data_IF_893147591322
#
_entry.id   IF_893147591322
#
_cell.length_a   1.000
_cell.length_b   1.000
_cell.length_c   1.000
_cell.angle_alpha   90.00
_cell.angle_beta   90.00
_cell.angle_gamma   90.00
#
_symmetry.space_group_name_H-M   'P 1'
#
loop_
_entity.id
_entity.type
_entity.pdbx_description
1 polymer ?
#
# COMPACT_ATOMS: atom_id res chain seq x y z
N UNK A 1 -10.31 -4.87 13.15
CA UNK A 1 -9.80 -3.17 12.41
C UNK A 1 -8.63 -3.45 11.80
N UNK A 2 -8.59 -3.08 10.82
CA UNK A 2 -7.82 -2.68 9.82
C UNK A 2 -7.10 -1.64 9.25
N UNK A 3 -5.65 -1.09 9.31
CA UNK A 3 -5.64 0.00 9.27
C UNK A 3 -4.14 0.11 8.64
N UNK A 4 -3.78 0.64 7.64
CA UNK A 4 -2.62 0.82 7.38
C UNK A 4 -1.69 2.46 7.49
N UNK A 5 -0.51 2.23 8.40
CA UNK A 5 0.05 2.81 8.89
C UNK A 5 0.99 3.66 7.68
N UNK A 6 1.48 4.77 8.07
CA UNK A 6 2.12 5.19 7.16
C UNK A 6 2.92 6.42 8.38
N UNK A 7 4.01 5.89 8.63
CA UNK A 7 4.68 7.41 9.95
C UNK A 7 4.92 8.59 8.78
N UNK A 8 4.35 9.49 9.38
CA UNK A 8 4.78 10.54 8.39
C UNK A 8 6.33 11.07 9.42
N UNK A 9 6.54 10.99 10.06
CA UNK A 9 8.04 11.87 11.26
C UNK A 9 8.97 10.66 10.90
N UNK A 10 8.90 9.64 10.31
CA UNK A 10 10.27 8.60 9.99
C UNK A 10 10.05 8.35 8.96
N UNK A 11 9.44 9.86 7.75
CA UNK A 11 10.09 9.75 6.07
C UNK A 11 11.69 10.30 5.87
N UNK A 12 11.97 9.49 5.27
CA UNK A 12 13.05 10.01 5.43
C UNK A 12 14.01 9.75 3.79
N UNK A 13 14.80 11.04 3.40
CA UNK A 13 15.44 10.33 1.57
C UNK A 13 16.90 10.09 1.91
N UNK A 14 17.35 9.11 1.12
CA UNK A 14 18.39 8.62 0.50
C UNK A 14 18.58 8.91 -0.26
N UNK A 15 19.90 9.85 -0.64
CA UNK A 15 20.34 10.46 -1.73
C UNK A 15 21.50 8.92 -2.23
N UNK A 16 21.88 8.85 -3.64
CA UNK A 16 22.97 7.98 -4.13
C UNK A 16 23.06 8.29 -4.63
N UNK A 17 24.48 8.43 -5.79
CA UNK A 17 25.49 8.49 -7.19
C UNK A 17 23.70 7.90 -8.43
N UNK A 18 22.84 6.78 -7.72
CA UNK A 18 22.07 6.03 -8.51
C UNK A 18 20.84 6.69 -8.58
N UNK A 19 20.28 6.65 -7.56
CA UNK A 19 18.91 6.75 -7.23
C UNK A 19 19.14 7.63 -5.98
N UNK A 20 17.74 8.45 -5.89
CA UNK A 20 16.75 8.99 -4.65
C UNK A 20 16.00 7.50 -4.25
N UNK A 21 16.09 7.54 -2.74
CA UNK A 21 14.95 6.34 -2.50
C UNK A 21 14.48 7.09 -1.38
N UNK A 22 12.90 6.81 -1.13
CA UNK A 22 12.31 7.58 0.17
C UNK A 22 11.73 6.84 1.06
N UNK A 23 11.67 6.34 2.01
CA UNK A 23 11.78 5.56 3.23
C UNK A 23 10.59 6.06 4.63
N UNK A 24 10.00 5.34 4.72
CA UNK A 24 9.29 5.46 6.12
C UNK A 24 8.08 4.18 6.44
N UNK A 25 8.30 4.26 7.69
CA UNK A 25 7.21 2.88 8.60
C UNK A 25 5.86 2.51 7.51
N UNK A 26 6.34 1.83 7.27
CA UNK A 26 4.56 1.38 6.64
C UNK A 26 4.52 0.24 6.66
N UNK A 27 3.19 -0.28 7.12
CA UNK A 27 2.70 -1.21 7.68
C UNK A 27 1.61 -1.39 7.95
N UNK A 28 0.81 -2.56 8.02
CA UNK A 28 -0.59 -3.09 8.53
C UNK A 28 -0.98 -3.14 10.04
N UNK A 29 -1.48 -2.73 10.90
CA UNK A 29 -2.36 -3.06 12.21
C UNK A 29 -3.78 -3.93 11.66
N UNK A 30 -3.68 -4.96 12.23
CA UNK A 30 -4.86 -6.23 12.23
C UNK A 30 -5.07 -6.46 13.40
N UNK A 31 -5.88 -6.29 13.72
CA UNK A 31 -6.02 -6.11 15.51
C UNK A 31 -5.00 -5.72 16.32
N UNK A 32 -4.52 -6.91 16.96
CA UNK A 32 -3.04 -7.19 17.89
C UNK A 32 -1.97 -7.15 17.11
N UNK A 33 -2.33 -7.75 15.79
CA UNK A 33 -1.37 -8.37 15.09
C UNK A 33 -0.29 -6.91 13.73
N UNK A 34 0.79 -7.30 13.71
CA UNK A 34 1.44 -6.18 13.09
C UNK A 34 2.28 -6.74 11.81
N UNK A 35 2.07 -6.38 10.16
CA UNK A 35 2.33 -6.71 9.55
C UNK A 35 2.68 -5.94 8.18
N UNK A 36 4.23 -5.84 7.99
CA UNK A 36 4.87 -7.14 7.95
C UNK A 36 5.58 -7.50 9.79
N UNK A 37 5.63 -6.00 10.10
CA UNK A 37 6.03 -6.00 11.93
C UNK A 37 5.44 -4.38 11.94
N UNK A 38 5.75 -4.42 13.26
CA UNK A 38 5.33 -2.63 14.15
C UNK A 38 7.19 -2.20 13.10
N UNK A 39 6.49 -1.03 13.13
CA UNK A 39 7.46 0.07 12.18
C UNK A 39 7.90 -0.50 11.17
N UNK A 40 7.71 -1.27 10.37
CA UNK A 40 8.40 -1.88 9.33
C UNK A 40 8.88 -0.73 8.19
N UNK A 41 10.08 -0.79 8.34
CA UNK A 41 10.53 0.05 7.21
C UNK A 41 10.73 -0.23 5.83
N UNK A 42 10.50 0.88 4.62
CA UNK A 42 10.57 0.38 3.65
C UNK A 42 10.30 1.33 2.24
N UNK A 43 10.80 1.40 1.22
CA UNK A 43 10.56 2.41 0.36
C UNK A 43 8.93 3.05 0.15
N UNK A 44 8.63 3.67 0.74
CA UNK A 44 7.41 3.86 1.07
C UNK A 44 6.13 4.14 -0.15
N UNK A 45 7.13 5.24 -1.21
CA UNK A 45 6.66 5.99 -2.18
C UNK A 45 6.59 4.79 -3.28
N UNK A 46 7.45 3.74 -3.50
CA UNK A 46 7.54 3.09 -4.45
C UNK A 46 6.53 2.02 -4.41
N UNK A 47 6.54 0.91 -3.02
CA UNK A 47 5.70 0.26 -2.16
C UNK A 47 4.04 0.58 -2.36
N UNK A 48 3.88 2.14 -2.01
CA UNK A 48 2.55 2.42 -1.39
C UNK A 48 1.94 2.71 -3.20
N UNK A 49 3.19 3.29 -4.58
CA UNK A 49 3.07 3.80 -5.65
C UNK A 49 2.71 2.16 -6.53
N UNK A 50 3.20 0.84 -6.03
CA UNK A 50 2.30 -0.54 -6.86
C UNK A 50 1.44 -0.33 -6.15
N UNK A 51 1.25 -0.43 -4.84
CA UNK A 51 -0.10 -0.94 -4.52
C UNK A 51 -1.26 -0.13 -5.08
N UNK A 52 -1.48 1.37 -4.80
CA UNK A 52 -2.18 2.01 -5.83
C UNK A 52 -2.84 1.32 -6.80
N UNK A 53 -1.70 1.01 -7.76
CA UNK A 53 -1.98 0.05 -9.19
C UNK A 53 -2.55 -0.42 -9.03
N UNK A 54 -1.97 -1.68 -8.32
CA UNK A 54 -2.27 -3.21 -8.43
C UNK A 54 -3.98 -2.97 -7.99
N UNK A 55 -4.24 -2.19 -6.74
CA UNK A 55 -5.66 -1.58 -6.62
C UNK A 55 -6.62 -1.55 -6.97
N UNK A 56 -6.14 -0.73 -8.62
CA UNK A 56 -6.82 -0.27 -9.84
C UNK A 56 -7.99 -1.55 -10.64
N UNK A 57 -6.93 -2.73 -10.43
CA UNK A 57 -7.19 -4.53 -11.04
C UNK A 57 -7.61 -5.03 -9.89
N UNK A 58 -8.53 -4.54 -9.13
CA UNK A 58 -9.39 -5.54 -8.01
C UNK A 58 -10.42 -5.65 -8.42
N UNK A 59 -10.94 -7.17 -8.67
CA UNK A 59 -11.77 -7.89 -9.59
C UNK A 59 -12.50 -9.00 -8.26
N UNK A 60 -13.72 -9.38 -9.09
CA UNK A 60 -14.13 -10.43 -8.42
C UNK A 60 -13.63 -12.06 -8.86
N UNK A 61 -12.53 -12.20 -9.92
CA UNK A 61 -12.28 -13.23 -11.04
C UNK A 61 -10.88 -13.59 -10.13
N UNK A 62 -10.11 -12.42 -9.67
CA UNK A 62 -8.87 -13.04 -9.78
C UNK A 62 -8.41 -12.53 -8.45
N UNK A 63 -7.13 -12.87 -7.48
CA UNK A 63 -6.83 -12.02 -6.64
C UNK A 63 -5.60 -11.23 -7.37
N UNK A 64 -5.87 -10.15 -6.64
CA UNK A 64 -4.74 -9.02 -6.73
C UNK A 64 -3.43 -8.93 -5.45
N UNK A 65 -2.20 -8.98 -6.28
CA UNK A 65 -1.11 -8.90 -5.51
C UNK A 65 -0.61 -8.12 -5.30
N UNK A 66 -0.02 -7.88 -3.54
CA UNK A 66 0.33 -7.10 -3.48
C UNK A 66 1.85 -6.76 -2.71
N UNK A 67 2.78 -6.31 -3.19
CA UNK A 67 4.07 -6.86 -2.94
C UNK A 67 4.97 -6.28 -1.93
N UNK A 68 5.17 -6.24 -0.88
CA UNK A 68 6.38 -5.19 -0.29
C UNK A 68 7.65 -5.05 -1.35
N UNK A 69 8.76 -4.47 -1.25
CA UNK A 69 10.02 -4.80 -1.91
C UNK A 69 10.75 -6.26 -2.34
N UNK A 70 11.60 -6.41 -2.17
CA UNK A 70 12.14 -7.57 -2.61
C UNK A 70 12.49 -8.76 -1.19
N UNK A 71 11.37 -8.32 -0.28
CA UNK A 71 11.10 -9.21 1.01
C UNK A 71 10.36 -10.21 1.02
N UNK A 72 10.11 -11.26 1.69
CA UNK A 72 9.20 -12.21 1.86
C UNK A 72 7.63 -11.93 2.31
N UNK A 73 7.70 -11.16 2.24
CA UNK A 73 5.90 -10.04 2.33
C UNK A 73 5.33 -10.21 1.36
N UNK A 74 4.01 -9.96 1.54
CA UNK A 74 2.74 -9.25 0.44
C UNK A 74 1.33 -9.66 1.38
N UNK A 75 0.28 -9.41 0.22
CA UNK A 75 -0.96 -9.34 0.71
C UNK A 75 -1.59 -9.37 -0.78
N UNK A 76 -2.36 -10.59 -0.47
CA UNK A 76 -3.74 -10.95 -1.78
C UNK A 76 -5.02 -10.35 -1.00
N UNK A 77 -5.50 -9.56 -2.05
CA UNK A 77 -7.03 -9.04 -2.02
C UNK A 77 -8.20 -9.43 -3.02
N UNK A 78 -8.86 -10.15 -2.63
CA UNK A 78 -10.01 -10.67 -3.41
C UNK A 78 -11.46 -10.45 -3.33
N UNK A 79 -11.98 -9.71 -4.22
CA UNK A 79 -13.15 -8.95 -3.94
C UNK A 79 -14.25 -9.93 -4.12
N UNK A 80 -15.25 -10.23 -3.06
CA UNK A 80 -16.27 -10.92 -2.74
C UNK A 80 -17.21 -10.02 -2.42
N UNK A 81 -18.78 -10.52 -2.95
CA UNK A 81 -19.96 -9.22 -2.84
C UNK A 81 -19.33 -7.87 -2.04
N UNK A 82 -18.76 -7.19 -2.89
CA UNK A 82 -18.61 -5.71 -2.74
C UNK A 82 -17.52 -5.29 -1.48
N UNK A 83 -17.01 -6.76 -0.93
CA UNK A 83 -16.19 -6.42 0.22
C UNK A 83 -14.69 -6.79 -0.34
N UNK A 84 -13.28 -6.56 0.25
CA UNK A 84 -12.03 -7.12 -0.24
C UNK A 84 -11.82 -8.29 0.91
N UNK A 85 -11.53 -9.84 1.03
CA UNK A 85 -11.17 -10.37 1.58
C UNK A 85 -9.36 -10.30 0.98
N UNK A 86 -8.63 -10.04 2.53
CA UNK A 86 -7.75 -9.80 2.33
C UNK A 86 -6.31 -11.08 3.20
N UNK A 87 -5.13 -11.58 2.28
CA UNK A 87 -5.08 -12.38 3.02
C UNK A 87 -3.56 -12.07 3.25
N UNK A 88 -2.99 -11.55 4.73
CA UNK A 88 -1.59 -11.23 5.03
C UNK A 88 -0.35 -12.24 4.57
N UNK A 89 0.68 -12.22 4.10
CA UNK A 89 1.94 -13.44 3.54
C UNK A 89 3.12 -13.59 4.09
N UNK A 90 3.60 -14.40 4.76
CA UNK A 90 4.88 -14.04 4.38
C UNK A 90 5.59 -15.56 3.97
N UNK A 91 6.38 -15.64 3.09
CA UNK A 91 6.96 -16.31 2.07
C UNK A 91 8.16 -16.80 2.14
N UNK A 92 8.77 -17.24 3.05
CA UNK A 92 10.00 -17.51 4.14
C UNK A 92 10.52 -18.82 3.73
N UNK A 93 11.95 -19.17 3.43
CA UNK A 93 11.83 -20.53 2.84
C UNK A 93 11.41 -21.41 2.44
N UNK A 94 10.81 -20.96 1.00
CA UNK A 94 9.67 -21.47 -0.11
C UNK A 94 8.64 -21.60 0.84
N UNK A 95 8.18 -21.73 2.14
CA UNK A 95 7.12 -21.83 2.95
C UNK A 95 6.40 -20.81 2.82
N UNK A 96 5.18 -20.65 2.46
CA UNK A 96 3.75 -19.50 2.72
C UNK A 96 3.07 -19.57 3.93
N UNK A 97 2.81 -18.80 4.27
CA UNK A 97 2.17 -18.63 5.44
C UNK A 97 1.30 -17.28 5.62
N UNK A 98 -0.11 -18.09 6.13
CA UNK A 98 -1.03 -16.60 6.12
C UNK A 98 -0.90 -15.80 7.91
N UNK A 99 -0.18 -15.20 7.74
CA UNK A 99 0.16 -14.22 9.13
C UNK A 99 -1.19 -13.67 9.18
N UNK A 100 -1.81 -13.05 8.94
CA UNK A 100 -3.27 -12.82 9.51
C UNK A 100 -4.43 -12.52 7.94
N UNK A 101 -5.56 -12.49 8.12
CA UNK A 101 -6.56 -12.08 7.21
C UNK A 101 -7.32 -11.46 7.48
N UNK A 102 -8.07 -10.45 6.57
CA UNK A 102 -8.97 -9.18 7.29
C UNK A 102 -10.08 -9.12 6.29
N UNK A 103 -11.28 -8.88 6.60
CA UNK A 103 -12.24 -8.80 5.66
C UNK A 103 -12.66 -7.50 5.82
N UNK A 104 -13.02 -6.28 4.27
CA UNK A 104 -12.90 -4.64 4.69
C UNK A 104 -13.78 -4.07 4.09
N UNK A 105 -15.12 -3.49 3.29
CA UNK A 105 -15.96 -3.17 2.28
C UNK A 105 -14.54 -2.73 1.13
N UNK A 106 -15.20 -3.24 0.07
CA UNK A 106 -13.87 -2.50 -0.97
C UNK A 106 -13.55 -1.03 -1.09
N UNK A 107 -14.54 -0.18 -1.21
CA UNK A 107 -14.67 1.43 -0.80
C UNK A 107 -13.48 1.97 0.24
N UNK A 108 -13.89 1.03 1.65
CA UNK A 108 -13.25 1.56 2.34
C UNK A 108 -11.48 0.85 2.38
N UNK A 109 -11.03 -0.24 1.34
CA UNK A 109 -10.05 -0.68 1.00
C UNK A 109 -9.27 0.40 0.29
N UNK A 110 -9.66 1.03 -0.94
CA UNK A 110 -9.71 1.72 -1.78
C UNK A 110 -9.02 3.34 -0.82
N UNK A 111 -10.50 3.79 -0.15
CA UNK A 111 -10.02 4.81 0.93
C UNK A 111 -8.85 4.35 1.62
N UNK A 112 -8.53 3.64 2.38
CA UNK A 112 -7.47 3.29 3.65
C UNK A 112 -6.58 3.34 2.51
N UNK A 113 -6.10 3.25 1.43
CA UNK A 113 -4.76 3.49 0.84
C UNK A 113 -4.54 4.76 -0.26
N UNK A 114 -5.81 5.27 -0.42
CA UNK A 114 -5.74 7.05 -0.99
C UNK A 114 -5.02 7.93 0.12
N UNK A 115 -6.14 7.47 1.54
CA UNK A 115 -5.50 9.00 2.48
C UNK A 115 -4.24 8.58 2.63
N UNK A 116 -3.49 7.24 3.15
CA UNK A 116 -2.09 7.35 3.25
C UNK A 116 -1.56 7.53 2.39
N UNK A 117 -1.53 7.67 1.10
CA UNK A 117 -0.92 8.49 -0.09
C UNK A 117 -1.08 9.60 -0.02
N UNK A 118 -2.13 10.58 0.23
CA UNK A 118 -1.84 11.88 0.40
C UNK A 118 -1.38 12.03 1.27
N UNK A 119 -1.46 11.24 2.67
CA UNK A 119 -0.35 11.79 4.33
C UNK A 119 1.36 11.64 3.82
N UNK A 120 1.33 10.53 2.74
CA UNK A 120 3.19 10.55 2.75
C UNK A 120 3.39 11.59 1.82
N UNK A 121 2.35 11.95 1.00
CA UNK A 121 2.97 13.08 -0.23
C UNK A 121 2.75 14.24 0.26
N UNK A 122 2.26 14.91 1.67
CA UNK A 122 2.12 15.83 1.84
C UNK A 122 3.20 16.34 2.59
N UNK A 123 4.12 14.88 3.23
CA UNK A 123 5.41 15.02 4.03
C UNK A 123 6.20 14.99 3.55
N UNK A 124 6.34 14.18 2.30
CA UNK A 124 7.82 14.46 1.18
C UNK A 124 8.21 15.64 1.27
N UNK A 125 9.39 16.16 1.52
CA UNK A 125 10.48 17.36 1.56
C UNK A 125 10.25 18.01 -0.12
N UNK A 126 10.23 19.10 -0.25
CA UNK A 126 9.76 19.67 -1.90
C UNK A 126 10.60 19.73 -2.73
N UNK A 127 12.13 19.15 -2.57
CA UNK A 127 12.66 18.31 -3.71
C UNK A 127 12.03 17.06 -4.36
N UNK A 128 11.63 16.52 -3.44
CA UNK A 128 11.24 15.01 -4.13
C UNK A 128 10.05 15.13 -4.83
N UNK A 129 9.47 16.44 -5.23
CA UNK A 129 8.32 16.65 -5.52
C UNK A 129 8.72 15.97 -7.39
N UNK A 130 9.88 15.92 -7.95
CA UNK A 130 10.51 16.10 -9.18
C UNK A 130 10.53 14.17 -9.61
N UNK A 131 10.65 13.92 -8.26
CA UNK A 131 11.32 12.64 -8.59
C UNK A 131 10.27 11.62 -9.43
N UNK A 132 10.46 11.11 -10.20
CA UNK A 132 9.75 9.97 -11.16
C UNK A 132 8.86 9.35 -10.50
N UNK A 133 9.29 7.95 -9.12
CA UNK A 133 8.43 7.50 -8.39
C UNK A 133 7.44 8.16 -7.55
N UNK A 134 7.71 9.48 -7.15
CA UNK A 134 6.34 10.42 -6.88
C UNK A 134 6.16 10.80 -7.40
N UNK A 135 5.98 11.19 -8.90
CA UNK A 135 5.12 11.83 -9.97
C UNK A 135 4.04 10.64 -10.15
N UNK A 136 4.81 9.54 -10.59
CA UNK A 136 4.35 7.58 -10.46
C UNK A 136 3.47 7.74 -9.42
N UNK A 137 3.51 8.16 -8.23
CA UNK A 137 2.45 7.53 -7.24
C UNK A 137 1.39 8.91 -6.97
N UNK A 138 1.57 10.23 -7.51
CA UNK A 138 0.93 10.90 -7.36
C UNK A 138 -0.56 10.67 -8.58
N UNK A 139 -0.23 10.36 -9.90
CA UNK A 139 -0.68 9.96 -10.86
C UNK A 139 -1.22 8.47 -10.35
N UNK A 140 -0.93 8.14 -9.80
CA UNK A 140 -1.51 6.36 -9.73
C UNK A 140 -2.40 6.74 -8.54
N UNK A 141 -2.39 7.73 -7.55
CA UNK A 141 -3.34 7.95 -6.78
C UNK A 141 -4.32 9.12 -7.43
N UNK A 142 -4.65 9.38 -8.50
CA UNK A 142 -5.25 10.50 -9.28
C UNK A 142 -6.30 9.07 -9.93
N UNK A 143 -5.56 8.24 -10.16
CA UNK A 143 -6.54 6.85 -10.90
C UNK A 143 -7.21 6.19 -10.21
N UNK A 144 -6.61 6.30 -8.99
CA UNK A 144 -7.43 5.51 -7.92
C UNK A 144 -8.26 6.04 -7.11
N UNK A 145 -8.05 7.41 -7.04
CA UNK A 145 -9.39 8.81 -6.68
C UNK A 145 -11.02 8.25 -7.67
N UNK A 146 -10.18 8.28 -9.09
CA UNK A 146 -11.21 8.28 -10.20
C UNK A 146 -12.31 7.37 -10.22
N UNK A 147 -11.56 6.34 -10.12
CA UNK A 147 -11.97 4.88 -9.81
C UNK A 147 -12.83 4.75 -8.56
N UNK A 148 -12.55 4.99 -7.62
CA UNK A 148 -13.25 5.27 -6.35
C UNK A 148 -14.76 5.80 -6.57
N UNK A 149 -14.55 7.25 -7.19
CA UNK A 149 -15.67 7.70 -7.50
C UNK A 149 -16.85 6.70 -8.54
N UNK A 150 -16.26 6.07 -9.31
CA UNK A 150 -17.21 4.94 -9.85
C UNK A 150 -18.03 3.90 -9.67
N UNK A 151 -17.32 3.55 -8.80
CA UNK A 151 -17.85 2.18 -7.74
C UNK A 151 -18.64 2.62 -6.43
N UNK A 152 -18.82 4.11 -6.46
CA UNK A 152 -20.00 5.02 -5.68
C UNK A 152 -21.35 4.61 -6.30
N UNK A 153 -22.90 3.66 -5.73
CA UNK A 153 -23.53 3.94 -6.01
C UNK A 153 -24.50 5.59 -6.11
N UNK A 154 -25.01 6.03 -6.90
CA UNK A 154 -25.68 7.64 -7.07
C UNK A 154 -27.09 6.89 -5.87
#
# INVERSE_FOLDING_TARGET
MLDLVINPDSVRVSHSKISTQIYSDIYFQIGETFFPEEKWDDFSVIVLGWWLKEALSISSDSRSVFRFMDGPYYFEAHLIDGKCSIDFISERHNKKEIVSNSVIEHREFLRLLTSNARLLIRKLPFEANEFKEVLELKNNLKQLQQHAKLITPS
#
